data_IF_750698297802
#
_entry.id   IF_750698297802
#
_cell.length_a   1.000
_cell.length_b   1.000
_cell.length_c   1.000
_cell.angle_alpha   90.00
_cell.angle_beta   90.00
_cell.angle_gamma   90.00
#
_symmetry.space_group_name_H-M   'P 1'
#
loop_
_entity.id
_entity.type
_entity.pdbx_description
1 polymer ?
#
# COMPACT_ATOMS: atom_id res chain seq x y z
N UNK A 1 -6.79 -10.94 -20.00
CA UNK A 1 -6.12 -10.02 -19.34
C UNK A 1 -6.83 -9.75 -17.71
N UNK A 2 -6.40 -10.61 -17.13
CA UNK A 2 -7.31 -10.37 -15.84
C UNK A 2 -6.88 -9.37 -15.00
N UNK A 3 -8.17 -8.76 -14.56
CA UNK A 3 -8.14 -7.28 -13.42
C UNK A 3 -6.79 -7.62 -12.83
N UNK A 4 -6.17 -6.57 -13.27
CA UNK A 4 -4.99 -6.08 -11.98
C UNK A 4 -5.90 -5.27 -11.65
N UNK A 5 -5.58 -5.55 -9.93
CA UNK A 5 -6.66 -4.50 -9.05
C UNK A 5 -5.84 -3.97 -8.12
N UNK A 6 -6.16 -2.73 -8.25
CA UNK A 6 -5.30 -1.56 -7.72
C UNK A 6 -6.08 -1.35 -5.69
N UNK A 7 -5.07 -1.93 -5.00
CA UNK A 7 -5.32 -2.23 -3.59
C UNK A 7 -4.61 -1.71 -2.59
N UNK A 8 -5.25 -1.39 -1.25
CA UNK A 8 -4.85 -1.04 -0.04
C UNK A 8 -5.19 -2.28 0.87
N UNK A 9 -4.15 -3.45 1.44
CA UNK A 9 -4.42 -4.72 2.16
C UNK A 9 -4.09 -4.14 3.43
N UNK A 10 -4.52 -4.88 4.28
CA UNK A 10 -4.18 -4.19 6.13
C UNK A 10 -3.66 -5.32 6.64
N UNK A 11 -3.18 -6.65 6.13
CA UNK A 11 -2.23 -8.13 6.57
C UNK A 11 -2.05 -8.73 5.36
N UNK A 12 -1.19 -9.60 5.69
CA UNK A 12 -0.66 -11.08 4.68
C UNK A 12 -1.63 -12.03 5.20
N UNK A 13 -2.00 -11.96 6.44
CA UNK A 13 -2.67 -13.37 6.60
C UNK A 13 -4.02 -13.72 5.23
N UNK A 14 -4.57 -12.95 5.49
CA UNK A 14 -6.12 -12.69 3.95
C UNK A 14 -4.96 -13.62 2.44
N UNK A 15 -3.92 -13.33 2.43
CA UNK A 15 -3.38 -14.14 1.24
C UNK A 15 -3.62 -15.93 1.82
N UNK A 16 -3.83 -16.20 2.41
CA UNK A 16 -3.86 -17.84 3.08
C UNK A 16 -4.86 -18.28 3.28
N UNK A 17 -5.63 -17.55 3.59
CA UNK A 17 -7.30 -18.38 4.09
C UNK A 17 -8.53 -18.25 3.09
N UNK A 18 -8.89 -19.18 2.25
CA UNK A 18 -9.92 -19.67 1.89
C UNK A 18 -10.97 -20.17 2.84
N UNK A 19 -11.22 -19.04 3.73
CA UNK A 19 -12.94 -19.22 4.85
C UNK A 19 -13.90 -18.39 4.80
N UNK A 20 -14.76 -18.41 3.68
CA UNK A 20 -16.38 -18.06 3.97
C UNK A 20 -16.41 -17.03 4.89
N UNK A 21 -16.30 -15.71 4.62
CA UNK A 21 -17.43 -14.73 4.92
C UNK A 21 -16.98 -13.30 3.65
N UNK A 22 -18.55 -12.77 3.86
CA UNK A 22 -19.35 -12.19 3.01
C UNK A 22 -18.58 -10.93 2.09
N UNK A 23 -17.37 -11.31 1.61
CA UNK A 23 -16.54 -10.34 0.79
C UNK A 23 -17.38 -9.88 -0.40
N UNK A 24 -16.76 -8.86 -1.03
CA UNK A 24 -16.93 -8.05 -2.22
C UNK A 24 -16.53 -8.67 -3.30
N UNK A 25 -17.03 -9.08 -4.23
CA UNK A 25 -17.05 -9.95 -5.03
C UNK A 25 -16.72 -8.61 -6.65
N UNK A 26 -14.85 -9.38 -6.95
CA UNK A 26 -14.23 -9.31 -8.27
C UNK A 26 -15.33 -9.37 -9.26
N UNK A 27 -14.91 -8.95 -10.37
CA UNK A 27 -15.64 -9.08 -11.88
C UNK A 27 -15.07 -11.03 -12.06
N UNK A 28 -14.26 -11.38 -11.32
CA UNK A 28 -13.28 -12.64 -11.75
C UNK A 28 -14.12 -13.58 -10.66
N UNK A 29 -14.77 -13.06 -9.66
CA UNK A 29 -14.94 -14.28 -8.56
C UNK A 29 -14.12 -14.44 -7.48
N UNK A 30 -12.84 -14.02 -7.35
CA UNK A 30 -11.92 -14.27 -5.97
C UNK A 30 -12.56 -13.19 -4.80
N UNK A 31 -12.47 -13.87 -3.81
CA UNK A 31 -12.94 -13.61 -2.35
C UNK A 31 -11.35 -13.20 -1.56
N UNK A 32 -11.02 -11.67 -1.82
CA UNK A 32 -9.48 -11.55 -1.03
C UNK A 32 -10.73 -11.46 0.34
N UNK A 33 -9.96 -11.48 1.27
CA UNK A 33 -10.39 -11.66 2.51
C UNK A 33 -10.95 -10.22 3.02
N UNK A 34 -11.23 -9.97 4.29
CA UNK A 34 -11.97 -8.63 4.75
C UNK A 34 -10.88 -7.62 4.81
N UNK A 35 -9.63 -7.51 4.55
CA UNK A 35 -8.72 -6.42 5.12
C UNK A 35 -8.34 -6.01 3.87
N UNK A 36 -8.57 -6.73 2.55
CA UNK A 36 -8.45 -6.25 0.98
C UNK A 36 -9.49 -5.04 0.71
N UNK A 37 -8.94 -3.90 0.64
CA UNK A 37 -9.34 -2.81 0.03
C UNK A 37 -9.35 -2.47 -1.27
N UNK A 38 -10.12 -2.29 -2.44
CA UNK A 38 -10.30 -1.78 -3.98
C UNK A 38 -10.16 0.02 -3.70
N UNK A 39 -9.62 0.54 -4.83
CA UNK A 39 -9.57 1.51 -5.10
C UNK A 39 -10.68 1.77 -6.04
N UNK A 40 -11.86 2.42 -5.49
CA UNK A 40 -12.87 2.52 -6.78
C UNK A 40 -12.70 2.71 -8.28
N UNK A 41 -13.49 2.06 -9.07
CA UNK A 41 -13.08 1.81 -10.31
C UNK A 41 -13.82 3.07 -11.04
N UNK A 42 -13.55 3.98 -10.73
CA UNK A 42 -13.98 5.72 -11.57
C UNK A 42 -13.79 5.48 -12.88
N UNK A 43 -14.36 6.05 -14.17
CA UNK A 43 -13.51 6.06 -15.49
C UNK A 43 -12.40 6.88 -15.42
N UNK A 44 -12.29 7.88 -14.14
CA UNK A 44 -10.79 8.86 -13.99
C UNK A 44 -9.60 7.38 -13.87
N UNK A 45 -10.04 6.86 -12.81
CA UNK A 45 -8.80 5.93 -12.38
C UNK A 45 -9.07 4.63 -14.33
N UNK A 46 -10.01 4.07 -14.55
CA UNK A 46 -9.47 3.33 -15.59
C UNK A 46 -8.71 4.12 -16.82
N UNK A 47 -8.92 5.76 -16.97
CA UNK A 47 -8.28 6.65 -18.50
C UNK A 47 -6.77 6.41 -17.52
N UNK A 48 -6.19 6.65 -16.55
CA UNK A 48 -5.09 6.53 -15.31
C UNK A 48 -3.99 5.02 -15.71
N UNK A 49 -5.22 4.16 -15.79
CA UNK A 49 -4.79 2.58 -15.84
C UNK A 49 -4.32 2.25 -17.42
N UNK A 50 -5.41 2.91 -18.44
CA UNK A 50 -5.29 2.85 -19.89
C UNK A 50 -4.25 3.31 -20.31
N UNK A 51 -3.47 4.44 -19.80
CA UNK A 51 -2.26 5.14 -20.32
C UNK A 51 -1.11 4.44 -19.61
N UNK A 52 -0.95 4.15 -18.05
CA UNK A 52 -0.03 3.45 -17.97
C UNK A 52 0.56 1.83 -18.54
N UNK A 53 -0.90 1.44 -18.78
CA UNK A 53 -0.85 0.07 -19.61
C UNK A 53 -0.25 0.08 -20.91
N UNK A 54 -0.47 1.65 -22.14
CA UNK A 54 -0.08 1.46 -23.31
C UNK A 54 1.28 1.54 -23.52
N UNK A 55 1.76 0.76 -24.14
CA UNK A 55 2.94 0.06 -24.76
C UNK A 55 3.67 1.76 -25.31
N UNK A 56 3.13 2.25 -26.30
CA UNK A 56 2.89 3.53 -27.31
C UNK A 56 3.10 5.07 -26.30
N UNK A 57 2.67 4.77 -25.22
CA UNK A 57 3.15 5.79 -24.05
C UNK A 57 4.65 6.77 -23.73
N UNK A 58 4.52 7.83 -23.58
CA UNK A 58 6.11 8.25 -23.70
C UNK A 58 6.56 8.22 -22.70
N UNK A 59 7.69 8.26 -21.62
CA UNK A 59 7.95 8.13 -20.24
C UNK A 59 7.48 9.41 -19.75
N UNK A 60 7.42 10.45 -20.23
CA UNK A 60 7.20 11.37 -19.37
C UNK A 60 5.18 11.35 -19.40
N UNK A 61 5.01 10.84 -19.79
CA UNK A 61 3.03 10.72 -20.10
C UNK A 61 3.18 9.53 -18.45
N UNK A 62 3.88 8.34 -19.14
CA UNK A 62 3.96 7.71 -18.09
C UNK A 62 4.41 7.82 -16.42
N UNK A 63 5.53 8.57 -16.60
CA UNK A 63 5.64 9.36 -14.61
C UNK A 63 4.43 10.11 -14.68
N UNK A 64 4.12 11.03 -15.15
CA UNK A 64 2.48 12.13 -14.75
C UNK A 64 1.21 11.26 -14.51
N UNK A 65 1.16 9.93 -15.40
CA UNK A 65 -0.39 9.55 -15.26
C UNK A 65 -0.38 8.46 -13.90
N UNK A 66 1.15 8.23 -14.37
CA UNK A 66 1.62 6.73 -12.64
C UNK A 66 1.75 7.67 -11.33
N UNK A 67 1.95 8.71 -11.18
CA UNK A 67 2.20 9.69 -10.13
C UNK A 67 0.59 10.05 -9.40
N UNK A 68 -0.18 10.33 -10.12
CA UNK A 68 -1.93 10.94 -10.37
C UNK A 68 -2.41 9.49 -9.45
N UNK A 69 -1.93 8.44 -10.27
CA UNK A 69 -2.51 7.30 -9.63
C UNK A 69 -2.04 7.15 -8.00
N UNK A 70 -1.21 6.93 -7.71
CA UNK A 70 0.26 6.45 -6.72
C UNK A 70 -0.98 7.71 -5.63
N UNK A 71 -1.27 9.00 -6.23
CA UNK A 71 -1.72 9.64 -5.04
C UNK A 71 -2.84 9.29 -4.91
N UNK A 72 -4.00 9.10 -5.64
CA UNK A 72 -5.65 8.17 -5.04
C UNK A 72 -5.20 7.43 -4.27
N UNK A 73 -4.41 5.83 -4.72
CA UNK A 73 -3.84 5.04 -3.72
C UNK A 73 -3.31 5.58 -2.59
N UNK A 74 -2.55 6.25 -2.22
CA UNK A 74 -2.13 6.73 -0.86
C UNK A 74 -3.25 7.61 -0.24
N UNK A 75 -3.94 8.25 -0.83
CA UNK A 75 -5.20 9.05 0.02
C UNK A 75 -5.93 7.97 0.09
N UNK A 76 -6.51 6.55 -0.41
CA UNK A 76 -6.68 5.69 0.22
C UNK A 76 -6.37 4.67 1.36
N UNK A 77 -4.92 4.87 1.10
CA UNK A 77 -4.29 4.12 2.27
C UNK A 77 -4.05 5.18 3.75
N UNK A 78 -4.19 6.54 3.22
CA UNK A 78 -4.12 7.47 4.68
C UNK A 78 -5.86 6.99 5.07
N UNK A 79 -7.07 7.41 4.33
CA UNK A 79 -8.39 6.72 5.08
C UNK A 79 -8.09 5.85 5.75
N UNK A 80 -7.42 4.76 5.57
CA UNK A 80 -7.26 3.46 6.40
C UNK A 80 -6.43 3.90 8.09
N UNK A 81 -5.58 4.85 8.33
CA UNK A 81 -5.56 5.17 9.49
C UNK A 81 -6.46 5.58 10.41
N UNK A 82 -5.96 5.39 12.37
CA UNK A 82 -7.01 5.86 12.87
C UNK A 82 -7.24 7.15 13.04
N UNK A 83 -8.69 7.73 13.17
CA UNK A 83 -8.49 9.01 13.61
C UNK A 83 -9.74 9.43 14.80
N UNK A 84 -9.35 10.89 15.22
CA UNK A 84 -10.22 11.04 16.07
C UNK A 84 -10.74 12.17 15.89
N UNK A 85 -12.17 12.52 16.54
CA UNK A 85 -13.05 13.65 16.53
C UNK A 85 -12.39 14.69 17.37
N UNK A 86 -12.34 16.28 16.38
CA UNK A 86 -12.12 17.26 17.05
C UNK A 86 -13.25 18.11 16.45
N UNK A 87 -13.34 19.18 17.39
CA UNK A 87 -13.86 20.59 17.39
C UNK A 87 -13.16 21.29 17.02
N UNK A 88 -13.43 22.30 16.21
CA UNK A 88 -12.47 23.53 15.53
C UNK A 88 -13.24 24.96 15.54
N UNK A 89 -12.85 25.81 15.92
CA UNK A 89 -13.96 26.98 15.32
C UNK A 89 -13.38 27.78 14.01
N UNK A 90 -14.56 27.94 13.42
CA UNK A 90 -14.24 27.99 11.95
C UNK A 90 -13.57 29.78 11.87
N UNK A 91 -13.04 30.51 10.93
CA UNK A 91 -12.68 32.05 11.27
C UNK A 91 -14.26 32.66 11.18
N UNK A 92 -15.09 32.34 10.83
CA UNK A 92 -16.29 32.66 10.79
C UNK A 92 -17.31 32.51 12.39
N UNK A 93 -16.38 32.03 13.41
CA UNK A 93 -16.68 31.77 14.91
C UNK A 93 -17.89 30.53 15.00
N UNK A 94 -17.88 29.56 13.90
CA UNK A 94 -19.14 28.54 14.02
C UNK A 94 -18.49 27.21 14.47
N UNK A 95 -18.82 26.61 15.42
CA UNK A 95 -18.39 25.42 15.66
C UNK A 95 -18.25 24.59 14.36
N UNK A 96 -17.30 23.22 13.79
CA UNK A 96 -17.17 22.76 13.14
C UNK A 96 -16.54 21.29 14.13
N UNK A 97 -17.08 20.27 13.35
CA UNK A 97 -17.35 19.24 13.94
C UNK A 97 -16.31 17.90 12.86
N UNK A 98 -14.90 17.92 13.14
CA UNK A 98 -13.79 17.28 11.77
C UNK A 98 -13.61 16.18 12.64
N UNK A 99 -12.48 15.96 11.97
CA UNK A 99 -11.57 14.52 12.05
C UNK A 99 -10.18 14.85 12.22
N UNK A 100 -8.92 14.54 13.06
CA UNK A 100 -7.55 14.51 13.13
C UNK A 100 -7.04 13.07 13.29
N UNK A 101 -5.79 13.14 12.61
CA UNK A 101 -5.29 11.94 12.69
C UNK A 101 -4.57 11.30 14.19
N UNK A 102 -4.99 10.76 14.44
CA UNK A 102 -4.35 10.00 16.19
C UNK A 102 -3.02 9.97 16.45
N UNK A 103 -2.35 9.34 15.83
CA UNK A 103 -1.47 8.40 16.29
C UNK A 103 0.55 8.98 15.11
N UNK A 104 1.46 9.10 14.95
CA UNK A 104 2.76 9.71 14.66
C UNK A 104 2.43 8.28 13.01
N UNK A 105 2.28 8.49 12.02
CA UNK A 105 2.19 7.53 10.95
C UNK A 105 3.85 7.56 10.59
N UNK A 106 4.23 6.17 9.40
CA UNK A 106 5.64 6.84 8.84
C UNK A 106 5.32 5.58 7.69
N UNK A 107 5.84 6.24 6.24
CA UNK A 107 6.14 4.97 5.40
C UNK A 107 7.50 4.38 5.51
N UNK A 108 6.80 3.46 4.38
CA UNK A 108 8.32 2.15 4.52
C UNK A 108 8.14 2.35 2.78
N UNK A 109 9.23 2.59 2.04
CA UNK A 109 9.21 1.91 0.92
C UNK A 109 10.64 0.30 0.49
N UNK A 110 9.67 -0.30 -0.08
CA UNK A 110 10.78 -1.19 -0.34
C UNK A 110 11.69 -0.81 -1.80
N UNK A 111 12.90 -0.83 -1.69
CA UNK A 111 13.46 -0.19 -2.07
C UNK A 111 13.88 -1.76 -3.81
N UNK A 112 13.65 -1.08 -4.83
CA UNK A 112 14.05 0.46 -5.76
C UNK A 112 12.48 0.68 -6.29
N UNK A 113 11.28 0.14 -6.18
CA UNK A 113 9.80 0.65 -6.70
C UNK A 113 9.30 1.20 -5.64
N UNK A 114 9.24 0.84 -4.29
CA UNK A 114 8.46 1.66 -3.90
C UNK A 114 8.68 3.06 -3.29
N UNK A 115 10.20 3.38 -3.71
CA UNK A 115 10.63 5.10 -3.67
C UNK A 115 9.84 6.00 -4.86
N UNK A 116 9.08 5.11 -5.75
CA UNK A 116 8.09 5.96 -6.72
C UNK A 116 6.98 6.71 -5.91
N UNK A 117 6.44 5.65 -5.11
CA UNK A 117 5.23 6.45 -4.25
C UNK A 117 5.68 7.76 -3.33
N UNK A 118 6.97 7.30 -2.47
CA UNK A 118 7.28 8.48 -1.77
C UNK A 118 7.39 10.05 -1.87
N UNK A 119 6.81 10.51 -3.24
CA UNK A 119 6.93 11.72 -3.93
C UNK A 119 5.33 11.57 -3.30
N UNK A 120 4.31 11.08 -3.98
CA UNK A 120 2.85 11.48 -3.82
C UNK A 120 2.65 10.99 -2.09
N UNK A 121 3.37 10.39 -1.18
CA UNK A 121 2.60 10.28 0.25
C UNK A 121 3.27 11.49 1.12
N UNK A 122 4.58 12.19 0.60
CA UNK A 122 5.43 13.73 0.88
C UNK A 122 4.40 14.44 0.64
N UNK A 123 3.54 14.70 -0.87
CA UNK A 123 2.68 15.44 -1.44
C UNK A 123 1.68 15.53 -0.33
N UNK A 124 1.15 14.54 0.09
CA UNK A 124 -0.33 14.13 1.02
C UNK A 124 0.17 14.35 2.56
N UNK A 125 1.24 14.17 2.84
CA UNK A 125 2.08 14.26 4.06
C UNK A 125 3.09 14.72 4.38
N UNK A 126 3.24 16.06 4.65
CA UNK A 126 4.75 16.92 4.60
C UNK A 126 5.59 16.30 5.65
N UNK A 127 5.30 16.30 6.65
CA UNK A 127 6.12 15.60 7.88
C UNK A 127 6.09 14.07 8.17
N UNK A 128 5.79 13.22 7.04
CA UNK A 128 5.83 12.35 6.91
C UNK A 128 7.26 11.11 7.09
N UNK A 129 7.41 10.70 8.38
CA UNK A 129 8.94 10.05 8.24
C UNK A 129 9.10 8.79 7.18
N UNK A 130 10.27 8.25 6.57
CA UNK A 130 10.00 7.49 5.41
C UNK A 130 10.77 6.26 5.79
N UNK A 131 11.12 5.39 5.97
CA UNK A 131 12.06 4.40 6.44
C UNK A 131 12.15 3.49 4.92
N UNK A 132 13.62 2.84 4.47
CA UNK A 132 13.69 2.43 3.76
C UNK A 132 13.91 0.46 4.00
N UNK A 133 13.82 -0.19 3.20
CA UNK A 133 14.15 -1.20 3.29
C UNK A 133 14.55 -1.95 1.69
N UNK A 134 15.77 -2.85 1.81
CA UNK A 134 16.23 -2.97 0.34
C UNK A 134 16.07 -4.58 0.84
N UNK A 135 15.48 -4.95 -0.28
CA UNK A 135 15.15 -6.72 -0.11
C UNK A 135 15.68 -7.57 -1.58
N UNK A 136 17.00 -8.23 -1.35
CA UNK A 136 17.80 -9.12 -2.74
C UNK A 136 16.59 -10.15 -2.70
N UNK A 137 16.43 -10.60 -3.69
CA UNK A 137 15.81 -12.19 -3.95
C UNK A 137 16.91 -12.36 -4.59
N UNK A 138 17.34 -13.70 -3.98
CA UNK A 138 18.25 -14.76 -4.78
C UNK A 138 18.04 -15.78 -5.99
N UNK A 139 18.98 -16.21 -6.45
CA UNK A 139 18.90 -17.08 -7.32
C UNK A 139 17.73 -17.91 -7.15
N UNK A 140 17.72 -18.93 -6.31
CA UNK A 140 16.99 -20.05 -5.24
C UNK A 140 15.76 -19.56 -5.06
N UNK A 141 14.35 -20.04 -5.08
CA UNK A 141 13.36 -19.02 -5.06
C UNK A 141 12.70 -19.26 -3.49
N UNK A 142 13.47 -19.31 -2.61
CA UNK A 142 12.89 -18.96 -1.02
C UNK A 142 14.09 -18.11 -0.66
N UNK A 143 15.03 -17.62 -1.42
CA UNK A 143 16.09 -16.59 -0.28
C UNK A 143 16.05 -15.32 -0.75
N UNK A 144 14.76 -14.71 -0.29
CA UNK A 144 14.56 -13.54 0.09
C UNK A 144 15.07 -12.71 1.07
N UNK A 145 16.04 -11.82 1.04
CA UNK A 145 16.78 -11.66 2.09
C UNK A 145 17.15 -10.23 2.20
N UNK A 146 16.95 -9.05 3.42
CA UNK A 146 16.96 -7.81 3.66
C UNK A 146 18.60 -7.70 3.40
N UNK A 147 18.95 -7.20 2.75
CA UNK A 147 20.36 -6.17 2.68
C UNK A 147 20.52 -4.84 3.65
N UNK A 148 19.61 -3.87 3.63
CA UNK A 148 19.42 -2.96 3.41
C UNK A 148 18.42 -2.98 4.47
N UNK A 149 17.82 -2.27 5.79
CA UNK A 149 16.77 -1.55 6.53
C UNK A 149 17.31 -0.43 7.63
N UNK A 150 16.81 0.90 6.76
CA UNK A 150 16.48 2.08 8.20
C UNK A 150 15.60 2.20 7.79
N UNK A 151 15.04 2.46 9.47
CA UNK A 151 13.43 2.27 9.98
C UNK A 151 13.75 3.59 11.06
N UNK A 152 12.54 4.14 11.05
CA UNK A 152 11.97 5.44 12.15
C UNK A 152 13.11 4.49 13.49
N UNK A 153 13.43 5.17 14.21
CA UNK A 153 13.66 4.49 15.56
C UNK A 153 12.50 4.19 16.83
N UNK A 154 11.66 4.72 16.49
CA UNK A 154 9.55 4.61 17.29
C UNK A 154 8.98 3.66 16.19
N UNK A 155 9.45 3.14 15.79
CA UNK A 155 8.66 2.18 14.41
C UNK A 155 7.38 1.23 14.89
N UNK A 156 8.36 0.91 16.01
CA UNK A 156 7.11 -0.29 16.69
C UNK A 156 5.83 0.49 17.19
N UNK A 157 5.60 1.97 17.60
CA UNK A 157 4.82 2.44 17.93
C UNK A 157 3.96 3.13 17.01
N UNK A 158 4.42 3.23 15.70
CA UNK A 158 3.82 3.56 14.72
C UNK A 158 3.21 2.74 13.78
N UNK A 159 1.61 4.01 13.19
CA UNK A 159 1.10 2.78 11.78
C UNK A 159 2.20 2.95 10.75
N UNK A 160 2.36 1.57 10.01
CA UNK A 160 3.42 1.58 8.70
C UNK A 160 3.01 1.61 7.28
N UNK A 161 2.75 2.56 6.68
CA UNK A 161 2.75 2.24 5.02
C UNK A 161 3.59 1.84 4.43
N UNK A 162 3.43 0.37 4.05
CA UNK A 162 4.46 -0.31 3.64
C UNK A 162 4.11 -0.20 1.86
N UNK A 163 5.31 0.56 1.35
CA UNK A 163 5.08 1.09 -0.40
C UNK A 163 5.41 0.07 -0.92
N UNK A 164 4.66 -1.01 -2.40
CA UNK A 164 5.56 -1.34 -3.32
C UNK A 164 4.30 -1.60 -3.88
N UNK A 165 4.50 -1.04 -5.09
CA UNK A 165 3.94 -0.33 -6.46
C UNK A 165 3.36 -2.00 -7.29
N UNK A 166 4.13 -2.89 -7.31
CA UNK A 166 4.06 -3.95 -8.11
C UNK A 166 4.56 -4.94 -7.56
N UNK A 167 3.45 -6.00 -7.36
CA UNK A 167 3.37 -7.15 -6.69
C UNK A 167 3.15 -8.59 -7.66
N UNK A 168 3.91 -9.61 -7.46
CA UNK A 168 3.97 -10.66 -8.52
C UNK A 168 3.70 -11.74 -7.58
N UNK A 169 4.42 -12.27 -7.06
CA UNK A 169 4.52 -13.70 -6.20
C UNK A 169 4.34 -13.45 -4.19
N UNK A 170 4.46 -11.62 -4.12
CA UNK A 170 3.97 -11.53 -2.83
C UNK A 170 5.41 -11.86 -1.48
N UNK A 171 6.50 -12.68 -2.11
CA UNK A 171 7.39 -12.90 -1.28
C UNK A 171 8.22 -11.69 -1.01
N UNK A 172 8.58 -10.48 -1.81
CA UNK A 172 9.23 -9.17 -1.32
C UNK A 172 8.46 -8.68 0.13
N UNK A 173 7.16 -8.58 -0.21
CA UNK A 173 6.08 -8.02 0.75
C UNK A 173 6.64 -9.05 1.90
N UNK A 174 6.07 -10.44 1.98
CA UNK A 174 6.33 -10.91 3.30
C UNK A 174 7.64 -11.06 3.61
N UNK A 175 8.87 -10.91 2.95
CA UNK A 175 10.09 -10.39 3.78
C UNK A 175 10.36 -9.41 4.73
N UNK A 176 9.86 -8.04 3.60
CA UNK A 176 9.39 -6.93 4.30
C UNK A 176 8.69 -7.04 5.37
N UNK A 177 7.74 -7.48 5.75
CA UNK A 177 6.82 -7.64 6.67
C UNK A 177 7.50 -8.24 7.84
N UNK A 178 8.11 -9.46 7.48
CA UNK A 178 9.09 -10.41 8.63
C UNK A 178 9.94 -8.96 9.70
N UNK A 179 10.67 -8.67 8.67
CA UNK A 179 11.22 -7.84 9.10
C UNK A 179 10.49 -6.60 10.14
N UNK A 180 10.20 -6.32 9.78
CA UNK A 180 8.84 -4.98 10.46
C UNK A 180 8.61 -5.95 11.63
N UNK A 181 7.85 -6.92 11.62
CA UNK A 181 7.69 -7.75 12.73
C UNK A 181 9.11 -8.07 13.71
N UNK A 182 10.10 -8.41 13.31
CA UNK A 182 11.60 -8.22 14.32
C UNK A 182 12.12 -7.03 14.65
N UNK A 183 11.49 -5.85 14.30
CA UNK A 183 11.21 -4.69 14.93
C UNK A 183 10.45 -4.33 15.97
N UNK A 184 9.91 -5.15 16.11
CA UNK A 184 8.41 -5.31 17.03
C UNK A 184 7.40 -4.53 16.61
N UNK A 185 6.86 -4.27 15.26
CA UNK A 185 5.94 -3.85 14.95
C UNK A 185 4.62 -4.87 14.46
N UNK A 186 3.80 -4.26 15.10
CA UNK A 186 2.42 -5.61 15.14
C UNK A 186 2.03 -5.79 13.98
N UNK A 187 1.15 -6.84 12.82
CA UNK A 187 0.80 -6.98 12.14
C UNK A 187 0.00 -5.90 11.47
N UNK A 188 -1.26 -5.65 12.41
CA UNK A 188 -2.63 -5.02 12.87
C UNK A 188 -1.90 -3.37 12.49
N UNK A 189 -0.67 -3.02 12.30
CA UNK A 189 0.13 -1.65 12.24
C UNK A 189 0.49 -1.60 11.10
N UNK A 190 0.61 -2.54 9.95
CA UNK A 190 1.06 -2.32 8.57
C UNK A 190 -0.21 -2.51 7.42
N UNK A 191 0.03 -1.64 6.86
CA UNK A 191 -0.92 -1.22 5.75
C UNK A 191 -0.01 -1.37 4.61
N UNK A 192 -0.14 -2.38 3.46
CA UNK A 192 0.24 -2.36 2.32
C UNK A 192 -0.41 -1.23 0.91
N UNK A 193 0.00 -0.66 0.45
CA UNK A 193 -0.20 0.41 -0.86
C UNK A 193 0.82 -0.52 -1.82
N UNK A 194 -0.19 -0.98 -2.87
CA UNK A 194 -0.36 -1.25 -3.49
C UNK A 194 -0.98 -0.98 -4.98
N UNK A 195 -0.30 -0.82 -6.20
CA UNK A 195 -0.96 -0.15 -7.45
C UNK A 195 -1.68 -1.46 -8.51
N UNK A 196 -0.79 -2.25 -8.59
CA UNK A 196 -1.23 -3.63 -9.60
C UNK A 196 -0.46 -4.84 -8.41
N UNK A 197 -1.19 -5.52 -8.53
CA UNK A 197 -0.56 -6.83 -8.35
C UNK A 197 -1.39 -8.53 -9.40
N UNK A 198 -0.88 -9.62 -9.58
CA UNK A 198 -0.70 -10.55 -10.42
C UNK A 198 -1.41 -12.03 -9.43
N UNK A 199 -2.60 -12.14 -10.16
CA UNK A 199 -3.60 -13.23 -9.02
C UNK A 199 -2.93 -14.75 -9.47
N UNK A 200 -2.52 -14.64 -10.76
CA UNK A 200 -1.47 -16.19 -10.90
C UNK A 200 -0.22 -16.20 -10.01
N UNK A 201 0.45 -14.95 -9.57
CA UNK A 201 1.71 -15.79 -8.73
C UNK A 201 1.37 -16.22 -7.09
N UNK A 202 0.29 -15.41 -6.43
CA UNK A 202 -0.27 -15.83 -5.30
C UNK A 202 0.19 -17.26 -4.84
N UNK A 203 -0.16 -18.55 -5.96
CA UNK A 203 -0.01 -19.69 -5.22
C UNK A 203 0.71 -20.20 -4.32
N UNK A 204 2.39 -19.25 -4.46
CA UNK A 204 3.55 -20.46 -4.38
C UNK A 204 4.15 -19.44 -2.92
N UNK A 205 3.49 -18.59 -2.55
CA UNK A 205 3.36 -18.00 -1.16
C UNK A 205 2.83 -18.49 0.12
N UNK A 206 1.88 -19.79 -0.65
CA UNK A 206 1.05 -19.66 0.59
C UNK A 206 0.95 -21.73 0.22
N UNK A 207 2.13 -21.99 -0.52
CA UNK A 207 2.55 -23.29 0.47
C UNK A 207 3.27 -23.51 1.38
#
# INVERSE_FOLDING_TARGET
MEPDVIAVSRTLEDLRTQDTVAGIKTADGSNFGPNFFYLPMTNAVRELQTVIRDKATPRNDFIFYADRLIRLVVEEGLNKLPYRKCTVITPTGHTYEGLRYEKGNCGVSIVRSGEAMEQGLRDCCRSIRIGKILIRSGDDANDARVVYANLPKDINQRKVLLMYPIMSTGKIVSTAVKNLQENNVHESNIILLNLVFYTSGCCSACA
#
